data_IF_210254197832
#
_entry.id   IF_210254197832
#
_cell.length_a   1.000
_cell.length_b   1.000
_cell.length_c   1.000
_cell.angle_alpha   90.00
_cell.angle_beta   90.00
_cell.angle_gamma   90.00
#
_symmetry.space_group_name_H-M   'P 1'
#
loop_
_entity.id
_entity.type
_entity.pdbx_description
1 polymer ?
#
# COMPACT_ATOMS: atom_id res chain seq x y z
N UNK A 1 0.51 -5.61 -8.06
CA UNK A 1 2.54 -6.52 -7.65
C UNK A 1 2.59 -4.76 -7.27
N UNK A 2 2.71 -4.24 -7.72
CA UNK A 2 3.54 -2.55 -6.83
C UNK A 2 2.75 -2.72 -5.83
N UNK A 3 1.55 -2.55 -5.04
CA UNK A 3 1.62 -2.38 -3.65
C UNK A 3 2.41 -2.85 -2.55
N UNK A 4 2.45 -4.66 -3.01
CA UNK A 4 3.49 -5.63 -2.49
C UNK A 4 4.93 -5.08 -2.44
N UNK A 5 4.88 -4.79 -3.80
CA UNK A 5 6.71 -4.39 -3.65
C UNK A 5 7.12 -2.68 -2.77
N UNK A 6 6.10 -2.27 -3.05
CA UNK A 6 6.49 -0.74 -2.22
C UNK A 6 5.92 -1.03 -0.24
N UNK A 7 5.02 -2.05 0.20
CA UNK A 7 5.42 -2.88 1.31
C UNK A 7 6.48 -3.47 2.03
N UNK A 8 7.12 -4.07 0.64
CA UNK A 8 8.53 -4.98 1.08
C UNK A 8 9.66 -4.40 1.18
N UNK A 9 9.40 -3.02 0.58
CA UNK A 9 10.71 -1.96 0.68
C UNK A 9 10.29 -1.20 1.71
N UNK A 10 9.55 -0.86 2.26
CA UNK A 10 9.30 -0.42 3.61
C UNK A 10 9.61 -1.40 4.76
N UNK A 11 9.00 -2.12 4.68
CA UNK A 11 9.63 -3.58 5.90
C UNK A 11 10.95 -4.07 5.79
N UNK A 12 11.41 -3.76 4.62
CA UNK A 12 13.39 -4.16 4.38
C UNK A 12 13.67 -2.89 5.35
N UNK A 13 13.30 -2.00 4.81
CA UNK A 13 13.90 -0.61 5.14
C UNK A 13 13.87 -0.24 7.24
N UNK A 14 12.94 -0.91 7.89
CA UNK A 14 12.95 -0.54 9.07
C UNK A 14 13.31 -2.37 9.73
N UNK A 15 13.61 -3.05 9.20
CA UNK A 15 14.70 -4.32 9.38
C UNK A 15 13.30 -5.37 10.02
N UNK A 16 11.97 -5.53 9.52
CA UNK A 16 11.07 -5.94 9.50
C UNK A 16 10.74 -7.42 8.49
N UNK A 17 9.87 -8.41 8.95
CA UNK A 17 9.51 -9.49 7.84
C UNK A 17 8.41 -9.14 6.81
N UNK A 18 8.41 -9.82 5.84
CA UNK A 18 7.52 -9.30 4.39
C UNK A 18 6.32 -10.11 5.05
N UNK A 19 4.95 -9.31 4.84
CA UNK A 19 3.48 -9.69 4.98
C UNK A 19 2.90 -9.99 3.88
N UNK A 20 2.77 -11.28 3.76
CA UNK A 20 1.82 -11.66 2.57
C UNK A 20 0.25 -11.10 2.32
N UNK A 21 0.14 -10.78 1.05
CA UNK A 21 -1.28 -10.67 0.75
C UNK A 21 -2.66 -11.09 1.04
N UNK A 22 -3.21 -10.66 1.52
CA UNK A 22 -4.35 -11.56 2.35
C UNK A 22 -5.46 -11.05 0.75
N UNK A 23 -6.51 -12.48 0.72
CA UNK A 23 -7.10 -12.11 -0.35
C UNK A 23 -8.65 -11.99 -0.54
N UNK A 24 -8.87 -12.27 1.24
CA UNK A 24 -10.05 -11.24 1.72
C UNK A 24 -10.17 -9.72 2.04
N UNK A 25 -9.12 -9.06 1.66
CA UNK A 25 -9.23 -7.75 2.62
C UNK A 25 -9.20 -7.16 0.53
N UNK A 26 -9.49 -5.99 0.84
CA UNK A 26 -9.77 -5.06 -0.59
C UNK A 26 -7.95 -4.07 -0.74
N UNK A 27 -8.08 -3.65 -1.63
CA UNK A 27 -6.65 -3.18 -2.53
C UNK A 27 -6.06 -2.13 -1.10
N UNK A 28 -6.38 -0.91 -0.59
CA UNK A 28 -6.35 -0.54 0.25
C UNK A 28 -5.70 -1.25 1.78
N UNK A 29 -7.18 -1.47 2.09
CA UNK A 29 -6.98 -3.01 3.44
C UNK A 29 -5.41 -3.60 3.27
N UNK A 30 -5.65 -4.15 2.29
CA UNK A 30 -4.47 -5.12 2.06
C UNK A 30 -2.73 -4.48 2.01
N UNK A 31 -3.04 -3.44 1.73
CA UNK A 31 -1.18 -2.51 1.58
C UNK A 31 -1.31 -2.17 2.89
N UNK A 32 -2.32 -1.35 3.65
CA UNK A 32 -2.02 -0.80 5.25
C UNK A 32 -1.62 -2.06 6.13
N UNK A 33 -2.34 -3.50 5.83
CA UNK A 33 -2.01 -4.61 6.43
C UNK A 33 -0.56 -5.06 5.79
N UNK A 34 0.12 -5.06 4.80
CA UNK A 34 1.17 -5.31 4.34
C UNK A 34 2.43 -4.03 4.77
N UNK A 35 2.13 -2.78 5.10
CA UNK A 35 3.19 -2.08 5.31
C UNK A 35 3.39 -2.23 7.30
N UNK A 36 1.79 -2.33 7.80
CA UNK A 36 1.99 -2.32 9.43
C UNK A 36 2.33 -3.54 10.00
N UNK A 37 1.48 -4.45 9.96
CA UNK A 37 1.19 -5.82 10.59
C UNK A 37 2.17 -5.98 10.86
N UNK A 38 2.09 -6.59 11.87
CA UNK A 38 3.79 -7.72 12.26
C UNK A 38 3.18 -8.45 13.00
N UNK A 39 4.50 -9.72 12.88
CA UNK A 39 3.89 -11.03 13.15
C UNK A 39 3.56 -11.62 14.76
N UNK A 40 3.47 -10.35 15.87
CA UNK A 40 3.24 -10.31 16.94
C UNK A 40 1.91 -10.10 17.19
N UNK A 41 1.23 -9.68 16.36
CA UNK A 41 -0.63 -9.80 16.33
C UNK A 41 -0.99 -9.46 15.52
N UNK A 42 -2.24 -9.55 15.52
CA UNK A 42 -3.36 -9.37 14.55
C UNK A 42 -3.87 -8.03 14.54
N UNK A 43 -3.21 -7.67 12.55
CA UNK A 43 -3.80 -6.25 12.27
C UNK A 43 -4.99 -6.12 12.06
N UNK A 44 -5.49 -5.11 12.87
CA UNK A 44 -6.82 -4.17 12.39
C UNK A 44 -6.96 -3.11 11.85
N UNK A 45 -7.34 -3.17 10.81
CA UNK A 45 -7.42 -2.09 9.64
C UNK A 45 -8.57 -0.84 10.23
N UNK A 46 -8.37 0.70 10.21
CA UNK A 46 -8.87 1.78 11.12
C UNK A 46 -9.60 1.77 9.71
N UNK A 47 -10.95 2.00 9.51
CA UNK A 47 -11.60 2.02 8.33
C UNK A 47 -11.73 3.54 8.02
N UNK A 48 -11.09 4.11 9.12
CA UNK A 48 -11.17 5.73 8.61
C UNK A 48 -9.31 6.13 7.70
N UNK A 49 -8.66 5.02 8.28
CA UNK A 49 -7.54 5.60 7.73
C UNK A 49 -7.07 5.05 6.40
N UNK A 50 -8.13 3.41 6.42
CA UNK A 50 -8.11 2.92 4.90
C UNK A 50 -9.37 3.93 3.82
N UNK A 51 -10.00 5.00 4.33
CA UNK A 51 -10.89 5.48 3.35
C UNK A 51 -10.19 6.46 2.88
N UNK A 52 -9.09 7.43 4.18
CA UNK A 52 -8.59 8.93 3.81
C UNK A 52 -7.15 8.00 2.45
N UNK A 53 -6.64 6.76 3.01
CA UNK A 53 -5.73 5.69 1.53
C UNK A 53 -6.37 5.75 0.20
N UNK A 54 -7.37 5.36 0.55
CA UNK A 54 -8.27 5.41 -0.65
C UNK A 54 -8.53 6.71 -1.71
N UNK A 55 -8.79 7.86 -0.98
CA UNK A 55 -9.34 8.90 -1.29
C UNK A 55 -8.02 9.16 -2.23
N UNK A 56 -6.51 9.40 -1.29
CA UNK A 56 -5.25 9.68 -1.74
C UNK A 56 -4.98 9.22 -3.28
N UNK A 57 -5.11 7.79 -2.95
CA UNK A 57 -4.89 6.85 -4.24
C UNK A 57 -5.55 7.35 -5.54
N UNK A 58 -6.95 7.76 -5.18
CA UNK A 58 -7.92 8.11 -6.39
C UNK A 58 -7.36 9.38 -6.91
N UNK A 59 -6.91 10.23 -6.39
CA UNK A 59 -6.78 11.55 -6.61
C UNK A 59 -5.11 12.25 -7.14
N UNK A 60 -4.47 10.87 -7.04
CA UNK A 60 -3.27 10.59 -7.43
C UNK A 60 -3.38 9.70 -8.88
N UNK A 61 -4.04 9.10 -8.60
CA UNK A 61 -4.40 8.04 -10.12
C UNK A 61 -3.82 8.65 -11.64
N UNK A 62 -3.82 9.78 -11.62
CA UNK A 62 -3.10 10.42 -12.91
C UNK A 62 -3.13 12.03 -12.86
N UNK A 63 -2.23 12.45 -14.10
CA UNK A 63 -2.27 13.58 -13.68
C UNK A 63 -1.70 13.98 -15.18
N UNK A 64 -2.47 13.72 -16.36
CA UNK A 64 -2.51 13.43 -17.96
C UNK A 64 -0.82 13.98 -18.50
N UNK A 65 -0.79 14.83 -18.97
CA UNK A 65 0.52 14.94 -19.60
C UNK A 65 1.76 15.36 -18.80
N UNK A 66 2.48 14.80 -17.77
CA UNK A 66 3.35 15.09 -17.01
C UNK A 66 5.30 14.24 -17.09
N UNK A 67 5.48 14.82 -16.43
CA UNK A 67 7.67 14.79 -16.41
C UNK A 67 7.60 12.73 -16.72
N UNK A 68 6.56 12.41 -15.73
CA UNK A 68 6.70 11.05 -15.50
C UNK A 68 5.76 10.63 -16.48
N UNK A 69 4.36 10.53 -16.40
CA UNK A 69 3.57 9.67 -17.77
C UNK A 69 4.61 10.07 -19.46
N UNK A 70 5.25 10.83 -19.40
CA UNK A 70 5.92 11.41 -20.85
C UNK A 70 6.94 10.55 -21.15
N UNK A 71 7.56 10.63 -19.73
CA UNK A 71 8.81 9.46 -19.76
C UNK A 71 8.12 8.14 -20.11
N UNK A 72 7.21 7.74 -19.82
CA UNK A 72 6.61 6.44 -20.23
C UNK A 72 5.88 6.26 -21.45
N UNK A 73 5.69 7.06 -22.04
CA UNK A 73 5.63 7.05 -23.78
C UNK A 73 6.55 6.93 -24.33
#
# INVERSE_FOLDING_TARGET
>A
KIPTIAAMSYKYSIGQPFVYPDNSLHFTENFLRMMFATPCEKYKVNPVIKNALNKIFILHADHEQNASTSTVR
#
